data_IF_365995599954
#
_entry.id   IF_365995599954
#
_cell.length_a   1.000
_cell.length_b   1.000
_cell.length_c   1.000
_cell.angle_alpha   90.00
_cell.angle_beta   90.00
_cell.angle_gamma   90.00
#
_symmetry.space_group_name_H-M   'P 1'
#
loop_
_entity.id
_entity.type
_entity.pdbx_description
1 polymer ?
#
# COMPACT_ATOMS: atom_id res chain seq x y z
N UNK A 1 18.93 5.17 -10.46
CA UNK A 1 18.13 4.53 -9.69
C UNK A 1 17.89 3.33 -10.29
N UNK A 2 17.48 1.85 -10.07
CA UNK A 2 16.23 1.07 -10.55
C UNK A 2 15.23 0.44 -9.53
N UNK A 3 14.81 0.17 -10.61
CA UNK A 3 12.87 0.11 -10.20
C UNK A 3 13.01 -1.64 -10.38
N UNK A 4 12.85 -2.85 -9.65
CA UNK A 4 11.88 -3.82 -9.85
C UNK A 4 10.67 -4.27 -9.39
N UNK A 5 10.30 -4.68 -10.10
CA UNK A 5 8.85 -5.20 -9.36
C UNK A 5 8.39 -6.28 -10.11
N UNK A 6 6.85 -6.93 -9.34
CA UNK A 6 6.15 -8.34 -9.71
C UNK A 6 4.70 -8.16 -9.20
N UNK A 7 4.01 -8.42 -9.86
CA UNK A 7 2.62 -8.59 -10.03
C UNK A 7 1.98 -10.10 -10.18
N UNK A 8 1.48 -10.26 -8.96
CA UNK A 8 1.03 -11.92 -8.95
C UNK A 8 -0.49 -12.39 -8.84
N UNK A 9 -0.38 -13.31 -9.81
CA UNK A 9 -2.27 -13.77 -9.73
C UNK A 9 -2.86 -13.80 -8.06
N UNK A 10 -4.07 -13.33 -9.05
CA UNK A 10 -5.23 -13.63 -6.94
C UNK A 10 -5.29 -14.80 -6.63
N UNK A 11 -5.35 -14.71 -5.34
CA UNK A 11 -5.33 -15.74 -4.69
C UNK A 11 -6.69 -15.95 -3.75
N UNK A 12 -7.21 -17.09 -3.34
CA UNK A 12 -8.85 -17.17 -2.32
C UNK A 12 -8.12 -17.06 -1.22
N UNK A 13 -8.81 -16.09 0.23
CA UNK A 13 -8.93 -16.17 1.41
C UNK A 13 -10.45 -16.49 1.88
N UNK A 14 -10.92 -17.36 2.75
CA UNK A 14 -11.98 -17.15 3.42
C UNK A 14 -11.48 -17.17 5.31
N UNK A 15 -12.31 -16.24 5.62
CA UNK A 15 -12.02 -16.45 7.13
C UNK A 15 -13.24 -16.25 7.74
N UNK A 16 -13.60 -16.59 9.40
CA UNK A 16 -14.69 -16.39 10.05
C UNK A 16 -14.81 -14.75 10.32
N UNK A 17 -15.92 -14.52 10.88
CA UNK A 17 -16.14 -12.70 10.91
C UNK A 17 -15.47 -12.02 12.09
N UNK A 18 -14.95 -12.79 12.93
CA UNK A 18 -13.96 -12.33 13.86
C UNK A 18 -12.70 -12.08 13.20
N UNK A 19 -12.16 -13.52 12.29
CA UNK A 19 -10.54 -13.12 11.69
C UNK A 19 -10.73 -12.40 10.77
N UNK A 20 -11.80 -11.94 10.38
CA UNK A 20 -11.83 -10.86 8.97
C UNK A 20 -11.59 -9.75 9.44
N UNK A 21 -11.94 -9.29 10.70
CA UNK A 21 -12.96 -8.02 11.50
C UNK A 21 -11.08 -7.73 11.53
N UNK A 22 -10.41 -8.57 12.67
CA UNK A 22 -9.55 -8.70 12.64
C UNK A 22 -8.06 -7.83 11.64
N UNK A 23 -7.98 -8.84 10.73
CA UNK A 23 -7.45 -8.56 9.47
C UNK A 23 -7.32 -7.05 9.22
N UNK A 24 -9.10 -6.55 8.82
CA UNK A 24 -9.24 -5.44 8.02
C UNK A 24 -8.44 -4.43 9.77
N UNK A 25 -8.63 -4.71 10.73
CA UNK A 25 -7.93 -3.84 11.57
C UNK A 25 -6.57 -3.43 11.87
N UNK A 26 -5.55 -4.87 11.54
CA UNK A 26 -4.51 -5.19 11.78
C UNK A 26 -3.52 -4.24 9.59
N UNK A 27 -4.55 -4.39 8.91
CA UNK A 27 -3.84 -4.46 7.83
C UNK A 27 -4.09 -2.78 7.48
N UNK A 28 -5.05 -2.16 8.26
CA UNK A 28 -4.99 -1.01 7.50
C UNK A 28 -6.28 -0.71 6.69
N UNK A 29 -7.71 -1.40 7.02
CA UNK A 29 -8.92 -0.97 6.38
C UNK A 29 -9.92 -0.50 6.98
N UNK A 30 -9.65 0.57 7.89
CA UNK A 30 -11.13 1.21 8.77
C UNK A 30 -11.95 1.33 7.96
N UNK A 31 -12.11 1.79 6.75
CA UNK A 31 -13.61 2.01 5.90
C UNK A 31 -13.95 0.97 5.36
N UNK A 32 -13.71 -0.34 5.20
CA UNK A 32 -14.16 -1.44 5.30
C UNK A 32 -14.75 -1.99 6.68
N UNK A 33 -13.95 -1.89 7.66
CA UNK A 33 -14.59 -2.74 9.20
C UNK A 33 -15.84 -1.29 9.12
N UNK A 34 -15.58 -0.34 9.13
CA UNK A 34 -16.68 0.59 9.46
C UNK A 34 -17.86 0.24 8.50
N UNK A 35 -17.63 0.28 7.41
CA UNK A 35 -18.83 -0.21 6.53
C UNK A 35 -19.71 -1.66 7.17
N UNK A 36 -18.82 -2.40 7.23
CA UNK A 36 -19.15 -3.96 7.97
C UNK A 36 -19.68 -3.73 9.31
N UNK A 37 -19.50 -2.68 10.47
CA UNK A 37 -20.17 -2.09 11.84
C UNK A 37 -21.44 -1.62 11.56
N UNK A 38 -21.77 -0.99 10.32
CA UNK A 38 -22.49 -0.09 10.08
C UNK A 38 -23.70 -0.87 9.31
N UNK A 39 -23.14 -2.06 8.48
CA UNK A 39 -24.37 -3.04 8.33
C UNK A 39 -24.02 -4.30 8.84
N UNK A 40 -23.92 -4.43 10.47
CA UNK A 40 -24.32 -5.20 11.27
C UNK A 40 -23.43 -6.59 10.70
N UNK A 41 -22.56 -6.67 10.28
CA UNK A 41 -21.80 -7.85 9.42
C UNK A 41 -20.66 -8.57 9.97
N UNK A 42 -20.58 -7.60 11.62
CA UNK A 42 -19.55 -8.67 12.46
C UNK A 42 -19.25 -9.79 12.26
N UNK A 43 -20.65 -10.62 13.00
CA UNK A 43 -20.20 -11.98 13.01
C UNK A 43 -20.47 -12.57 12.01
N UNK A 44 -20.39 -12.13 10.33
CA UNK A 44 -20.72 -12.74 8.95
C UNK A 44 -18.87 -12.88 8.58
N UNK A 45 -18.61 -14.36 8.11
CA UNK A 45 -17.47 -14.70 7.61
C UNK A 45 -17.59 -13.77 6.33
N UNK A 46 -16.58 -13.93 5.67
CA UNK A 46 -15.61 -13.12 3.97
C UNK A 46 -15.03 -14.39 3.65
N UNK A 47 -15.48 -14.37 1.73
CA UNK A 47 -14.24 -14.33 1.32
C UNK A 47 -13.96 -13.17 0.32
N UNK A 48 -12.45 -13.49 0.01
CA UNK A 48 -11.66 -12.39 -0.39
C UNK A 48 -11.12 -12.79 -1.26
N UNK A 49 -11.16 -12.09 -2.70
CA UNK A 49 -10.13 -12.40 -3.63
C UNK A 49 -9.09 -11.39 -3.56
N UNK A 50 -7.74 -11.59 -3.59
CA UNK A 50 -6.53 -10.70 -3.31
C UNK A 50 -5.48 -10.63 -4.03
N UNK A 51 -5.23 -9.55 -4.80
CA UNK A 51 -4.18 -9.83 -5.63
C UNK A 51 -2.76 -8.85 -5.09
N UNK A 52 -1.55 -9.18 -5.25
CA UNK A 52 -0.15 -8.65 -4.31
C UNK A 52 0.76 -8.04 -6.11
N UNK A 53 0.79 -7.08 -6.03
CA UNK A 53 1.53 -5.92 -6.71
C UNK A 53 2.87 -4.87 -5.93
N UNK A 54 4.49 -5.74 -6.22
CA UNK A 54 5.33 -4.89 -5.65
C UNK A 54 6.21 -4.24 -5.89
N UNK A 55 7.12 -3.40 -5.61
CA UNK A 55 8.18 -2.31 -5.91
C UNK A 55 8.96 -2.18 -5.32
N UNK A 56 10.42 -2.40 -5.56
CA UNK A 56 11.51 -2.62 -4.91
C UNK A 56 12.23 -1.48 -5.80
N UNK A 57 12.60 -0.41 -5.15
CA UNK A 57 13.83 1.03 -5.51
C UNK A 57 15.34 0.35 -4.79
N UNK A 58 16.21 -0.20 -5.50
CA UNK A 58 17.86 0.34 -5.35
C UNK A 58 18.69 1.60 -6.25
N UNK A 59 19.45 1.88 -5.55
CA UNK A 59 20.41 2.87 -5.70
C UNK A 59 21.38 1.92 -5.68
N UNK A 60 22.48 2.13 -6.54
CA UNK A 60 23.77 1.90 -7.29
C UNK A 60 24.47 2.74 -7.56
N UNK A 61 25.52 3.35 -7.01
CA UNK A 61 26.61 4.27 -7.34
C UNK A 61 25.76 5.73 -6.51
N UNK A 62 26.16 7.20 -7.37
CA UNK A 62 26.33 7.98 -6.83
C UNK A 62 24.86 8.90 -7.79
N UNK A 63 25.32 8.34 -8.86
CA UNK A 63 24.03 9.00 -9.93
C UNK A 63 22.52 8.36 -10.06
N UNK A 64 21.77 9.48 -9.02
CA UNK A 64 20.51 9.62 -8.96
C UNK A 64 19.59 9.68 -10.08
N UNK A 65 18.90 8.98 -10.62
CA UNK A 65 17.82 8.97 -11.98
C UNK A 65 16.40 9.02 -11.44
N UNK A 66 15.37 9.37 -13.07
CA UNK A 66 14.18 9.34 -12.56
C UNK A 66 13.24 8.47 -12.77
N UNK A 67 13.74 7.45 -12.99
CA UNK A 67 13.63 5.86 -13.32
C UNK A 67 13.13 5.43 -11.71
N UNK A 68 13.09 6.06 -10.44
CA UNK A 68 12.14 5.24 -9.51
C UNK A 68 10.63 5.95 -9.75
N UNK A 69 10.46 6.76 -10.65
CA UNK A 69 9.09 7.24 -10.98
C UNK A 69 8.65 6.20 -11.88
N UNK A 70 8.76 5.24 -12.55
CA UNK A 70 8.45 4.18 -13.51
C UNK A 70 7.07 3.44 -13.34
N UNK A 71 6.11 3.67 -13.78
CA UNK A 71 4.99 2.87 -13.74
C UNK A 71 4.75 1.56 -14.92
N UNK A 72 4.81 0.66 -14.01
CA UNK A 72 5.14 -0.62 -14.87
C UNK A 72 3.78 -1.30 -14.55
N UNK A 73 2.40 -0.45 -14.68
CA UNK A 73 1.06 -0.66 -15.44
C UNK A 73 0.52 -2.21 -14.25
N UNK A 74 0.43 -1.79 -12.80
CA UNK A 74 0.01 -2.90 -12.15
C UNK A 74 -1.38 -2.63 -11.51
N UNK A 75 -2.24 -3.55 -11.31
CA UNK A 75 -4.06 -3.12 -11.05
C UNK A 75 -3.81 -2.35 -9.37
N UNK A 76 -2.70 -1.92 -8.76
CA UNK A 76 -2.92 -1.35 -7.85
C UNK A 76 -1.64 -0.99 -7.37
N UNK A 77 -0.22 -0.31 -7.67
CA UNK A 77 0.89 0.59 -7.87
C UNK A 77 0.88 1.87 -6.83
N UNK A 78 2.08 2.23 -6.44
CA UNK A 78 2.78 2.90 -5.63
C UNK A 78 3.76 3.51 -6.30
N UNK A 79 3.41 5.15 -7.11
CA UNK A 79 4.41 5.73 -7.92
C UNK A 79 5.57 6.88 -6.82
N UNK A 80 6.31 6.82 -6.74
CA UNK A 80 7.03 7.99 -6.53
C UNK A 80 7.53 8.94 -7.23
N UNK A 81 6.86 9.70 -6.48
CA UNK A 81 7.16 11.24 -7.11
C UNK A 81 8.56 11.89 -6.86
N UNK A 82 8.95 11.91 -5.77
CA UNK A 82 10.24 12.43 -5.24
C UNK A 82 11.22 10.98 -5.22
N UNK A 83 12.73 10.96 -5.73
CA UNK A 83 13.41 10.47 -4.98
C UNK A 83 13.70 10.12 -4.17
N UNK A 84 13.63 8.99 -3.41
CA UNK A 84 13.65 9.02 -2.10
C UNK A 84 15.50 8.86 -1.48
N UNK A 85 16.09 8.79 -2.41
CA UNK A 85 17.96 8.86 -2.09
C UNK A 85 18.43 10.28 -2.50
N UNK A 86 17.56 11.39 -3.00
CA UNK A 86 18.04 12.45 -2.61
C UNK A 86 18.54 12.94 -1.15
N UNK A 87 19.58 13.48 -0.97
CA UNK A 87 19.86 13.97 0.25
C UNK A 87 19.21 15.17 0.55
N UNK A 88 18.28 15.93 1.44
CA UNK A 88 17.76 17.31 1.82
C UNK A 88 18.26 17.34 3.22
N UNK A 89 18.70 18.49 3.66
CA UNK A 89 18.91 18.70 4.87
C UNK A 89 17.58 19.07 5.84
N UNK A 90 17.39 18.19 6.94
CA UNK A 90 16.36 17.98 7.34
C UNK A 90 15.89 16.74 7.44
N UNK A 91 14.37 16.59 7.25
CA UNK A 91 13.36 15.66 7.43
C UNK A 91 13.20 15.27 5.98
N UNK A 92 13.63 14.40 5.46
CA UNK A 92 12.86 13.66 4.13
C UNK A 92 11.54 13.63 3.62
N UNK A 93 11.09 13.94 2.80
CA UNK A 93 9.80 13.94 2.55
C UNK A 93 9.45 12.65 1.36
N UNK A 94 9.36 11.63 1.26
CA UNK A 94 8.57 10.53 0.44
C UNK A 94 7.50 11.26 -0.33
N UNK A 95 6.93 11.75 -1.45
CA UNK A 95 5.47 11.77 -1.86
C UNK A 95 5.55 10.58 -2.94
N UNK A 96 4.52 10.33 -2.56
CA UNK A 96 3.77 9.09 -3.59
C UNK A 96 2.44 9.68 -4.05
N UNK A 97 2.22 8.46 -5.46
CA UNK A 97 0.91 8.38 -5.88
C UNK A 97 0.45 7.11 -5.89
N UNK A 98 -0.66 6.58 -5.38
CA UNK A 98 -1.53 6.10 -5.33
C UNK A 98 -2.00 5.39 -6.67
N UNK A 99 -2.17 4.43 -7.67
CA UNK A 99 -2.90 4.34 -8.38
C UNK A 99 -3.65 3.23 -8.30
N UNK A 100 -4.85 2.69 -8.68
CA UNK A 100 -5.62 1.50 -9.01
C UNK A 100 -6.28 1.52 -10.41
N UNK A 101 -5.66 0.69 -11.41
CA UNK A 101 -6.29 0.01 -12.44
C UNK A 101 -6.09 1.20 -13.82
N UNK A 102 -5.04 1.92 -13.26
CA UNK A 102 -4.67 2.75 -13.70
C UNK A 102 -5.07 4.41 -13.65
N UNK A 103 -5.95 4.50 -12.66
CA UNK A 103 -6.17 5.74 -12.24
C UNK A 103 -5.86 6.25 -10.83
N UNK A 104 -5.45 7.12 -10.91
CA UNK A 104 -5.08 8.06 -9.15
C UNK A 104 -6.02 7.67 -8.37
N UNK A 105 -6.09 7.22 -7.00
CA UNK A 105 -7.01 7.06 -5.78
C UNK A 105 -6.84 8.29 -4.88
N UNK A 106 -7.88 8.84 -4.82
CA UNK A 106 -7.94 10.12 -3.61
C UNK A 106 -8.53 8.75 -2.25
N UNK A 107 -7.94 9.77 -0.91
CA UNK A 107 -9.04 9.50 0.08
C UNK A 107 -8.28 7.83 0.36
N UNK A 108 -7.35 7.24 -0.29
CA UNK A 108 -7.09 6.08 0.31
C UNK A 108 -5.80 6.01 1.57
N UNK A 109 -6.29 5.17 2.38
CA UNK A 109 -4.96 4.59 3.23
C UNK A 109 -3.81 4.69 3.15
N UNK A 110 -2.68 5.16 3.08
CA UNK A 110 -1.27 4.54 2.68
C UNK A 110 -0.47 4.48 4.15
N UNK A 111 0.08 3.11 4.67
CA UNK A 111 1.03 3.08 5.31
C UNK A 111 2.22 2.82 5.09
N UNK A 112 2.95 3.96 5.77
CA UNK A 112 4.84 3.65 5.81
C UNK A 112 5.29 3.05 7.23
N UNK A 113 6.17 2.23 7.00
CA UNK A 113 6.72 1.78 8.09
C UNK A 113 8.23 1.09 7.55
N UNK A 114 9.17 0.27 8.37
CA UNK A 114 10.11 -0.56 8.11
C UNK A 114 11.13 -0.90 9.70
N UNK A 115 12.34 -0.98 9.44
CA UNK A 115 13.20 -1.51 9.99
C UNK A 115 14.67 -0.43 10.02
N UNK A 116 14.98 0.19 11.71
CA UNK A 116 16.08 0.63 11.35
C UNK A 116 17.37 -0.70 10.90
N UNK A 117 18.62 0.78 10.67
CA UNK A 117 19.81 -0.10 10.27
C UNK A 117 20.54 -1.25 11.51
N UNK A 118 19.79 -1.17 13.07
CA UNK A 118 19.92 -2.20 14.10
C UNK A 118 18.74 -2.94 14.08
N UNK A 119 17.81 -3.05 13.13
CA UNK A 119 16.68 -4.15 13.03
C UNK A 119 15.45 -3.74 13.96
N UNK A 120 15.73 -2.43 14.79
CA UNK A 120 14.13 -2.25 15.35
C UNK A 120 13.27 -1.87 14.35
N UNK A 121 12.12 -1.69 14.86
CA UNK A 121 10.71 -1.59 14.16
C UNK A 121 10.46 -0.16 13.72
N UNK A 122 10.26 0.43 13.14
CA UNK A 122 9.80 2.01 12.81
C UNK A 122 8.42 2.44 13.33
N UNK A 123 7.86 3.52 14.25
CA UNK A 123 6.67 3.75 14.15
C UNK A 123 5.98 3.99 12.92
N UNK A 124 4.73 3.45 12.64
CA UNK A 124 3.99 3.24 11.34
C UNK A 124 3.51 4.61 11.53
N UNK A 125 3.51 5.04 10.04
CA UNK A 125 2.84 6.13 9.60
C UNK A 125 1.37 5.82 9.16
N UNK A 126 0.66 6.17 8.85
CA UNK A 126 -0.82 6.16 8.66
C UNK A 126 -1.25 7.91 7.90
N UNK A 127 -1.29 7.79 6.55
CA UNK A 127 -1.76 8.90 5.71
C UNK A 127 -2.57 8.56 5.37
N UNK A 128 -3.38 9.50 4.29
CA UNK A 128 -4.47 9.30 3.08
C UNK A 128 -4.10 10.10 2.18
N UNK A 129 -4.12 9.44 0.78
CA UNK A 129 -4.05 10.07 -0.30
C UNK A 129 -5.15 11.51 -0.44
N UNK A 130 -4.12 12.75 -1.17
CA UNK A 130 -5.33 13.44 -1.75
C UNK A 130 -5.93 13.54 -2.63
N UNK A 131 -6.79 14.71 -3.21
CA UNK A 131 -7.57 14.74 -4.56
C UNK A 131 -6.67 14.13 -5.66
N UNK A 132 -5.31 14.18 -5.66
CA UNK A 132 -4.89 14.12 -6.88
C UNK A 132 -4.19 12.48 -6.97
N UNK A 133 -4.45 11.82 -5.62
CA UNK A 133 -4.33 10.33 -5.44
C UNK A 133 -3.06 10.34 -4.20
N UNK A 134 -2.27 11.40 -4.13
CA UNK A 134 -0.66 11.48 -3.68
C UNK A 134 -0.85 11.65 -2.23
N UNK A 135 0.09 10.67 -1.71
CA UNK A 135 0.64 10.90 -0.37
C UNK A 135 1.93 11.48 0.25
N UNK A 136 2.07 12.16 1.17
CA UNK A 136 3.40 12.66 1.42
C UNK A 136 3.85 11.54 3.11
N UNK A 137 4.90 10.80 2.93
CA UNK A 137 5.36 10.26 3.95
C UNK A 137 7.02 10.41 4.53
N UNK A 138 7.16 11.13 5.87
CA UNK A 138 8.02 11.28 6.59
C UNK A 138 9.40 10.42 6.79
N UNK A 139 10.29 10.17 6.02
CA UNK A 139 11.19 9.60 6.21
C UNK A 139 12.74 10.15 7.55
N UNK A 140 12.24 9.78 8.52
CA UNK A 140 12.52 10.23 9.47
C UNK A 140 14.00 9.69 9.86
N UNK A 141 14.44 8.57 9.67
CA UNK A 141 15.29 7.37 10.33
C UNK A 141 15.64 6.44 9.14
N UNK A 142 16.96 6.40 9.10
CA UNK A 142 17.96 5.45 7.85
C UNK A 142 17.30 4.42 8.83
N UNK A 143 17.35 3.11 7.70
CA UNK A 143 16.84 2.04 7.51
C UNK A 143 16.14 1.56 6.07
N UNK A 144 15.44 0.48 5.98
CA UNK A 144 14.67 -0.01 5.22
C UNK A 144 13.37 -0.23 5.40
N UNK A 145 12.76 1.04 4.44
CA UNK A 145 11.09 1.43 4.39
C UNK A 145 10.45 0.74 2.88
N UNK A 146 9.11 0.39 4.34
CA UNK A 146 7.83 -0.25 2.90
C UNK A 146 7.28 1.20 3.06
N UNK A 147 6.31 1.31 1.95
CA UNK A 147 4.91 2.14 2.12
C UNK A 147 3.99 1.04 1.21
N UNK A 148 2.55 0.98 1.95
CA UNK A 148 1.85 0.15 1.55
C UNK A 148 0.50 0.53 1.37
N UNK A 149 -0.26 0.11 0.54
CA UNK A 149 -2.28 0.40 0.57
C UNK A 149 -2.60 -0.86 0.23
N UNK A 150 -3.86 -0.92 0.71
CA UNK A 150 -4.92 -2.16 0.15
C UNK A 150 -5.90 -1.68 -0.24
N UNK A 151 -6.13 -1.57 -2.01
CA UNK A 151 -7.35 -0.86 -2.00
C UNK A 151 -8.58 -2.15 -1.99
N UNK A 152 -9.45 -2.53 -1.37
CA UNK A 152 -10.56 -3.35 -1.18
C UNK A 152 -11.93 -2.63 -1.37
N UNK A 153 -12.54 -3.96 -2.14
CA UNK A 153 -14.08 -3.41 -2.19
C UNK A 153 -15.13 -4.55 -2.52
N UNK A 154 -16.13 -4.24 -2.03
CA UNK A 154 -17.61 -5.43 -1.85
C UNK A 154 -17.61 -5.54 -3.12
N UNK A 155 -17.56 -6.50 -3.23
CA UNK A 155 -18.36 -7.39 -4.53
C UNK A 155 -19.74 -7.36 -4.88
N UNK A 156 -20.25 -6.30 -5.68
CA UNK A 156 -22.09 -6.20 -6.17
C UNK A 156 -22.48 -7.46 -5.84
N UNK A 157 -23.58 -7.78 -5.19
CA UNK A 157 -24.75 -9.07 -5.27
C UNK A 157 -25.10 -9.31 -6.67
N UNK A 158 -25.03 -8.43 -7.27
CA UNK A 158 -25.57 -8.76 -9.09
C UNK A 158 -24.44 -9.03 -9.88
N UNK A 159 -23.09 -9.04 -9.11
CA UNK A 159 -22.04 -9.97 -9.92
C UNK A 159 -21.84 -11.37 -10.09
N UNK A 160 -23.47 -12.25 -8.91
CA UNK A 160 -23.28 -13.45 -8.88
C UNK A 160 -21.72 -14.02 -8.84
N UNK A 161 -21.10 -13.70 -8.16
CA UNK A 161 -19.39 -14.37 -8.09
C UNK A 161 -19.82 -15.21 -6.97
N UNK A 162 -18.77 -15.90 -6.46
CA UNK A 162 -18.17 -16.73 -5.48
C UNK A 162 -17.77 -15.91 -4.02
N UNK A 163 -17.34 -14.69 -4.28
CA UNK A 163 -16.40 -14.04 -3.49
C UNK A 163 -17.48 -12.57 -2.47
N UNK A 164 -16.82 -12.33 -1.80
CA UNK A 164 -17.50 -10.87 -0.74
C UNK A 164 -16.59 -9.77 -1.16
N UNK A 165 -15.17 -9.95 -1.64
CA UNK A 165 -14.71 -8.90 -1.64
C UNK A 165 -13.50 -9.20 -2.99
N UNK A 166 -13.04 -7.70 -3.18
CA UNK A 166 -11.69 -7.64 -4.06
C UNK A 166 -10.94 -6.95 -3.74
N UNK A 167 -9.60 -7.69 -3.50
CA UNK A 167 -8.72 -6.76 -3.33
C UNK A 167 -7.06 -6.56 -3.96
N UNK A 168 -6.74 -5.55 -4.14
CA UNK A 168 -5.42 -5.17 -4.84
C UNK A 168 -4.01 -4.32 -3.61
N UNK A 169 -3.41 -4.89 -3.31
CA UNK A 169 -2.31 -4.34 -2.81
C UNK A 169 -1.16 -4.13 -3.63
N UNK A 170 -0.63 -2.88 -3.19
CA UNK A 170 0.34 -2.28 -3.12
C UNK A 170 1.43 -2.33 -2.34
N UNK A 171 2.59 -2.37 -2.28
CA UNK A 171 3.83 -1.95 -1.38
C UNK A 171 4.87 -1.50 -2.59
N UNK A 172 5.64 -0.32 -2.10
CA UNK A 172 7.20 -0.18 -2.40
C UNK A 172 7.87 0.12 -1.13
N UNK A 173 9.33 -1.15 -1.55
CA UNK A 173 10.20 -0.98 -0.66
C UNK A 173 11.49 -0.02 -1.25
N UNK A 174 12.08 0.61 -0.47
CA UNK A 174 13.30 1.12 -0.68
C UNK A 174 14.55 1.29 0.82
N UNK A 175 15.58 1.48 0.77
CA UNK A 175 16.45 2.10 2.11
C UNK A 175 16.95 3.46 1.80
N UNK A 176 16.90 4.25 2.88
CA UNK A 176 17.10 5.43 3.47
C UNK A 176 18.67 5.13 4.15
N UNK A 177 19.60 5.64 3.65
CA UNK A 177 20.89 6.41 4.30
C UNK A 177 21.18 6.89 5.25
#
# INVERSE_FOLDING_TARGET
TYVFGASLRPRLITLDGAKFNAYLADDGLPDILAARTAAGELAKGATERYAKHVKALVQVGDARTASFGTVLGYPAELVPLTNPYVAVRGARTLRVRAIVDGAPIANQVVLAGGRTVSGGRFKEQSVRTDAAGEASIRLATAGVWYVKFIRMARVPAAAHDSVDYESKWATLTFAVR
#
